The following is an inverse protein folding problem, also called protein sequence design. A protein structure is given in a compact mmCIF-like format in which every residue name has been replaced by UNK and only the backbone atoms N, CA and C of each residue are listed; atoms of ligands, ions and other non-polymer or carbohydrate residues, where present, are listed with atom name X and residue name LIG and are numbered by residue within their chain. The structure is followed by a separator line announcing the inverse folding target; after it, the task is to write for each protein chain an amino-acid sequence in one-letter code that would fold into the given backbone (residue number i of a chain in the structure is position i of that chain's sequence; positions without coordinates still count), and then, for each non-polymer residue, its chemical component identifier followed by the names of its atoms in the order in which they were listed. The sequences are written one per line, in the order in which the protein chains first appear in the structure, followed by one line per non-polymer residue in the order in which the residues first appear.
data_IF_647961943762
#
_entry.id   IF_647961943762
#
_cell.length_a   1.000
_cell.length_b   1.000
_cell.length_c   1.000
_cell.angle_alpha   90.00
_cell.angle_beta   90.00
_cell.angle_gamma   90.00
#
_symmetry.space_group_name_H-M   'P 1'
#
loop_
_entity.id
_entity.type
_entity.pdbx_description
1 polymer ?
#
# COMPACT_ATOMS: atom_id res chain seq x y z
N UNK A 1 -11.23 -4.74 -17.53
CA UNK A 1 -10.71 -4.98 -16.15
C UNK A 1 -9.27 -5.30 -16.07
N UNK A 2 -8.18 -5.48 -14.93
CA UNK A 2 -7.25 -5.83 -15.41
C UNK A 2 -7.10 -7.57 -14.55
N UNK A 3 -6.93 -8.56 -15.50
CA UNK A 3 -6.56 -9.41 -15.15
C UNK A 3 -6.25 -9.70 -13.13
N UNK A 4 -6.96 -10.67 -12.88
CA UNK A 4 -6.45 -10.96 -11.53
C UNK A 4 -5.19 -11.10 -10.96
N UNK A 5 -4.41 -9.52 -10.54
CA UNK A 5 -3.29 -9.51 -9.72
C UNK A 5 -3.08 -10.99 -9.23
N UNK A 6 -1.36 -11.79 -9.35
CA UNK A 6 -1.36 -13.08 -8.89
C UNK A 6 -0.70 -12.67 -7.98
N UNK A 7 -0.36 -13.75 -6.77
CA UNK A 7 0.08 -13.66 -5.66
C UNK A 7 1.17 -14.54 -5.51
N UNK A 8 2.24 -14.67 -4.55
CA UNK A 8 3.00 -14.92 -4.15
C UNK A 8 3.17 -15.83 -2.98
N UNK A 9 3.08 -17.29 -2.96
CA UNK A 9 3.39 -17.72 -1.33
C UNK A 9 4.61 -17.07 -0.81
N UNK A 10 4.28 -16.49 0.49
CA UNK A 10 5.76 -16.85 1.42
C UNK A 10 6.21 -17.40 2.56
N UNK A 11 7.18 -17.80 2.77
CA UNK A 11 7.60 -18.61 4.25
C UNK A 11 7.14 -18.89 5.00
N UNK A 12 6.27 -17.52 5.49
CA UNK A 12 5.93 -17.13 6.44
C UNK A 12 3.80 -18.02 6.32
N UNK A 13 3.75 -18.70 5.20
CA UNK A 13 2.26 -18.91 4.72
C UNK A 13 1.50 -18.20 4.38
N UNK A 14 1.39 -16.84 4.46
CA UNK A 14 0.76 -15.34 4.16
C UNK A 14 1.33 -15.39 2.22
N UNK A 15 0.30 -14.79 1.45
CA UNK A 15 0.07 -14.80 -0.06
C UNK A 15 0.31 -13.08 -0.12
N UNK A 16 1.73 -12.30 -1.03
CA UNK A 16 1.80 -11.21 -1.02
C UNK A 16 1.40 -10.82 -2.64
N UNK A 17 0.94 -9.93 -3.04
CA UNK A 17 0.45 -9.20 -4.23
C UNK A 17 1.52 -9.42 -5.29
N UNK A 18 1.61 -9.92 -6.13
CA UNK A 18 2.69 -10.14 -7.56
C UNK A 18 2.99 -8.44 -8.03
N UNK A 19 1.43 -7.52 -7.48
CA UNK A 19 2.16 -6.38 -8.25
C UNK A 19 1.42 -4.97 -7.00
N UNK A 20 2.72 -4.54 -6.41
CA UNK A 20 2.28 -3.60 -5.48
C UNK A 20 2.47 -1.87 -6.21
N UNK A 21 2.32 -1.26 -5.57
CA UNK A 21 2.03 0.31 -5.40
C UNK A 21 3.31 1.13 -4.51
N UNK A 22 4.38 1.20 -5.61
CA UNK A 22 5.89 1.79 -4.99
C UNK A 22 5.28 3.37 -4.62
N UNK A 23 5.48 3.50 -3.36
CA UNK A 23 5.35 5.25 -2.70
C UNK A 23 6.40 6.56 -2.88
N UNK A 24 7.73 6.07 -2.88
CA UNK A 24 8.64 6.76 -3.00
C UNK A 24 8.77 7.83 -3.72
N UNK A 25 9.47 9.08 -3.46
CA UNK A 25 9.08 10.06 -4.31
C UNK A 25 7.15 10.85 -4.52
N UNK A 26 6.60 9.75 -4.44
CA UNK A 26 5.50 10.76 -4.78
C UNK A 26 5.44 12.09 -3.67
N UNK A 27 4.98 13.19 -4.97
CA UNK A 27 4.89 14.00 -4.54
C UNK A 27 3.53 14.52 -3.58
N UNK A 28 3.15 15.40 -2.58
CA UNK A 28 2.35 15.80 -1.94
C UNK A 28 1.30 15.77 -2.83
N UNK A 29 0.24 15.61 -2.08
CA UNK A 29 -1.27 15.37 -3.12
C UNK A 29 -1.83 14.54 -4.20
N UNK A 30 -0.58 13.87 -4.30
CA UNK A 30 -0.86 13.20 -5.50
C UNK A 30 -1.21 11.88 -5.13
N UNK A 31 -0.46 11.14 -3.92
CA UNK A 31 -1.12 9.59 -3.08
C UNK A 31 -2.27 9.85 -3.19
N UNK A 32 -3.09 10.52 -2.27
CA UNK A 32 -4.75 10.36 -2.20
C UNK A 32 -5.32 9.60 -3.45
N UNK A 33 -5.01 10.09 -4.99
CA UNK A 33 -5.19 10.18 -6.15
C UNK A 33 -4.60 8.87 -6.58
N UNK A 34 -3.51 8.64 -6.30
CA UNK A 34 -2.61 7.29 -6.80
C UNK A 34 -2.97 5.69 -6.05
N UNK A 35 -3.04 6.19 -4.62
CA UNK A 35 -4.13 4.89 -3.78
C UNK A 35 -4.96 4.79 -4.37
N UNK A 36 -5.53 5.52 -4.62
CA UNK A 36 -7.32 5.44 -4.59
C UNK A 36 -7.30 4.57 -5.90
N UNK A 37 -6.80 5.06 -7.22
CA UNK A 37 -6.90 4.90 -8.42
C UNK A 37 -6.66 3.03 -8.31
N UNK A 38 -5.38 3.16 -7.91
CA UNK A 38 -4.47 1.54 -7.63
C UNK A 38 -5.39 0.83 -7.24
N UNK A 39 -6.21 1.24 -5.97
CA UNK A 39 -6.92 0.24 -5.01
C UNK A 39 -8.22 -0.32 -5.61
N UNK A 40 -8.57 1.04 -6.88
CA UNK A 40 -10.04 0.78 -7.58
C UNK A 40 -9.77 -0.05 -8.77
N UNK A 41 -8.63 0.00 -9.36
CA UNK A 41 -8.24 -0.96 -10.60
C UNK A 41 -7.12 -2.37 -10.48
N UNK A 42 -7.46 -2.87 -8.74
CA UNK A 42 -7.23 -4.23 -8.39
C UNK A 42 -5.87 -4.14 -7.39
N UNK A 43 -5.59 -3.47 -7.27
CA UNK A 43 -3.89 -3.40 -6.44
C UNK A 43 -4.07 -3.63 -4.67
N UNK A 44 -3.15 -4.35 -4.78
CA UNK A 44 -3.96 -4.94 -3.16
C UNK A 44 -2.12 -4.88 -2.13
N UNK A 45 -1.39 -4.30 -2.41
CA UNK A 45 0.03 -4.41 -2.33
C UNK A 45 0.43 -2.53 -2.11
N UNK A 46 0.67 -1.70 -1.30
CA UNK A 46 1.01 -0.62 -0.91
C UNK A 46 2.92 -0.61 -0.15
N UNK A 47 3.76 -0.55 -0.95
CA UNK A 47 5.15 -0.29 -0.53
C UNK A 47 5.18 0.86 0.25
N UNK A 48 5.53 1.00 1.39
CA UNK A 48 5.85 2.05 2.05
C UNK A 48 7.53 2.30 2.67
N UNK A 49 7.49 3.06 3.40
CA UNK A 49 9.07 3.62 4.24
C UNK A 49 9.15 4.79 5.34
N UNK A 50 9.51 4.95 6.23
CA UNK A 50 9.33 5.80 7.16
C UNK A 50 9.88 7.57 6.27
N UNK A 51 10.99 6.84 5.65
CA UNK A 51 12.40 7.74 4.99
C UNK A 51 11.12 8.51 3.77
N UNK A 52 10.45 8.09 3.39
CA UNK A 52 9.28 8.84 2.51
C UNK A 52 8.80 10.24 2.57
N UNK A 53 8.53 9.64 4.15
CA UNK A 53 7.53 10.99 4.26
C UNK A 53 6.81 11.46 4.41
N UNK A 54 5.81 9.97 4.02
CA UNK A 54 4.64 10.23 3.28
C UNK A 54 3.33 9.15 3.83
N UNK A 55 3.92 8.40 4.69
CA UNK A 55 3.16 7.31 6.18
C UNK A 55 1.76 7.94 6.39
N UNK A 56 1.92 8.97 6.98
CA UNK A 56 0.79 10.11 7.55
C UNK A 56 0.10 10.34 6.47
N UNK A 57 -0.15 10.79 5.26
CA UNK A 57 -0.86 10.71 4.41
C UNK A 57 -1.05 9.58 3.45
N UNK A 58 -0.76 8.62 3.55
CA UNK A 58 -0.86 7.18 3.11
C UNK A 58 -2.15 6.58 4.16
N UNK A 59 -1.79 6.93 5.60
CA UNK A 59 -2.84 5.99 6.27
C UNK A 59 -4.30 6.84 6.19
N UNK A 60 -4.18 8.05 5.97
CA UNK A 60 -5.12 9.12 6.38
C UNK A 60 -6.29 8.73 5.00
N UNK A 61 -5.71 8.31 3.86
CA UNK A 61 -6.34 8.11 2.18
C UNK A 61 -6.68 6.34 2.89
N UNK A 62 -5.89 5.99 3.28
CA UNK A 62 -6.51 4.43 3.80
C UNK A 62 -7.57 4.52 4.40
N UNK A 63 -7.55 4.75 5.87
CA UNK A 63 -8.40 5.24 6.37
C UNK A 63 -9.99 5.65 5.70
N UNK A 64 -9.96 6.70 5.22
CA UNK A 64 -10.93 6.82 4.24
C UNK A 64 -11.68 5.99 3.59
N UNK A 65 -10.79 5.39 2.27
CA UNK A 65 -11.05 4.12 2.04
C UNK A 65 -11.90 2.83 2.11
N UNK A 66 -11.55 2.68 4.28
CA UNK A 66 -11.84 1.81 4.31
C UNK A 66 -13.29 2.11 4.73
N UNK A 67 -13.82 3.18 5.89
CA UNK A 67 -14.51 4.03 5.86
C UNK A 67 -15.92 3.69 4.48
N UNK A 68 -15.48 4.47 3.46
CA UNK A 68 -16.46 3.87 2.19
C UNK A 68 -16.48 3.14 2.02
N UNK A 69 -15.81 1.79 2.49
CA UNK A 69 -16.05 0.28 2.30
C UNK A 69 -15.41 0.02 0.54
N UNK A 70 -14.70 0.38 -0.08
CA UNK A 70 -13.85 0.76 -1.19
C UNK A 70 -12.97 -0.64 -0.99
N UNK A 71 -12.73 -1.37 -0.34
CA UNK A 71 -11.40 -2.57 0.46
C UNK A 71 -11.63 -2.25 2.11
N UNK A 72 -11.57 -3.71 2.38
CA UNK A 72 -11.05 -3.69 3.57
C UNK A 72 -9.67 -4.15 3.85
N UNK A 73 -9.39 -3.80 5.54
CA UNK A 73 -7.89 -4.01 5.62
C UNK A 73 -7.28 -5.34 5.65
N UNK A 74 -7.84 -6.82 5.60
CA UNK A 74 -7.50 -8.06 5.29
C UNK A 74 -7.54 -8.35 3.81
N UNK A 75 -7.58 -7.18 3.47
CA UNK A 75 -7.67 -7.50 1.59
C UNK A 75 -6.29 -6.74 1.27
N UNK A 76 -5.70 -5.86 2.31
CA UNK A 76 -4.51 -5.48 1.28
C UNK A 76 -3.11 -5.70 2.69
N UNK A 77 -2.47 -6.09 1.40
CA UNK A 77 -0.83 -5.85 1.95
C UNK A 77 0.22 -4.90 2.15
N UNK A 78 0.56 -4.53 2.96
CA UNK A 78 1.19 -2.87 3.78
C UNK A 78 2.88 -3.30 4.15
N UNK A 79 3.41 -3.16 3.16
CA UNK A 79 4.70 -3.16 3.47
C UNK A 79 5.67 -1.97 4.00
N UNK A 80 6.14 -1.78 5.16
CA UNK A 80 6.89 -0.68 5.82
C UNK A 80 8.49 -1.44 6.08
N UNK A 81 9.56 -0.20 6.07
CA UNK A 81 10.79 -0.93 5.58
C UNK A 81 11.13 0.26 7.24
N UNK A 82 12.17 -0.33 7.77
CA UNK A 82 13.20 0.01 9.17
C UNK A 82 14.13 0.57 8.31
N UNK A 83 14.27 2.09 9.10
CA UNK A 83 15.56 3.16 8.58
C UNK A 83 16.60 2.49 9.21
N UNK A 84 17.47 2.89 8.71
CA UNK A 84 18.85 2.52 9.27
C UNK A 84 19.31 3.93 10.07
N UNK A 85 18.64 4.22 10.56
CA UNK A 85 18.92 5.58 11.77
C UNK A 85 17.78 5.36 13.15
N UNK A 86 16.58 3.99 12.79
CA UNK A 86 15.54 4.01 13.66
C UNK A 86 15.85 2.47 14.20
N UNK A 87 17.10 2.10 14.58
CA UNK A 87 17.33 0.92 15.18
C UNK A 87 18.23 0.90 16.77
N UNK A 88 17.52 2.47 17.48
CA UNK A 88 17.96 2.55 18.62
C UNK A 88 16.88 2.88 19.53
#
# INVERSE_FOLDING_TARGET
MASQISSFPLNTGANIPSLGLGTWQATEGLLTNAISAALKIGYRHIDCSPVYGNEKEIGSVLKKLFEEGVVKREDLWITSKLWFVLHL
#
